data_IF_277847184040
#
_entry.id   IF_277847184040
#
_cell.length_a   1.000
_cell.length_b   1.000
_cell.length_c   1.000
_cell.angle_alpha   90.00
_cell.angle_beta   90.00
_cell.angle_gamma   90.00
#
_symmetry.space_group_name_H-M   'P 1'
#
loop_
_entity.id
_entity.type
_entity.pdbx_description
1 polymer ?
#
# COMPACT_ATOMS: atom_id res chain seq x y z
N UNK A 1 4.53 27.49 19.76
CA UNK A 1 3.82 26.89 18.28
C UNK A 1 2.87 25.85 19.25
N UNK A 2 1.78 26.05 19.18
CA UNK A 2 0.63 25.08 19.95
C UNK A 2 0.53 23.66 19.08
N UNK A 3 0.23 22.45 19.94
CA UNK A 3 0.23 21.24 19.69
C UNK A 3 -0.25 20.84 18.46
N UNK A 4 -1.64 21.44 18.38
CA UNK A 4 -1.91 21.17 17.27
C UNK A 4 -1.56 21.19 15.84
N UNK A 5 -1.32 22.76 15.82
CA UNK A 5 -0.33 23.15 14.73
C UNK A 5 1.38 22.14 14.15
N UNK A 6 1.83 21.72 14.98
CA UNK A 6 2.64 20.61 15.19
C UNK A 6 2.56 19.05 14.85
N UNK A 7 1.07 18.92 14.90
CA UNK A 7 0.51 17.33 14.90
C UNK A 7 0.33 17.86 13.34
N UNK A 8 -0.44 18.88 12.52
CA UNK A 8 -0.73 18.95 11.50
C UNK A 8 0.73 19.03 10.24
N UNK A 9 1.57 19.71 11.00
CA UNK A 9 3.22 19.97 9.89
C UNK A 9 3.87 18.39 10.01
N UNK A 10 3.71 17.63 10.96
CA UNK A 10 3.98 16.24 10.88
C UNK A 10 3.63 15.58 9.77
N UNK A 11 1.72 15.79 9.75
CA UNK A 11 1.00 15.43 9.00
C UNK A 11 1.03 15.54 7.39
N UNK A 12 1.50 16.90 6.94
CA UNK A 12 1.78 17.21 6.29
C UNK A 12 3.45 16.76 5.66
N UNK A 13 4.27 16.82 6.24
CA UNK A 13 5.75 16.30 6.16
C UNK A 13 5.24 14.95 5.69
N UNK A 14 4.50 13.95 6.56
CA UNK A 14 4.27 12.34 5.77
C UNK A 14 3.86 12.13 4.80
N UNK A 15 2.63 13.28 4.66
CA UNK A 15 1.91 13.04 3.26
C UNK A 15 3.28 13.68 1.87
N UNK A 16 3.85 14.42 2.02
CA UNK A 16 5.30 14.93 1.24
C UNK A 16 6.08 13.64 0.95
N UNK A 17 6.53 13.21 2.19
CA UNK A 17 7.10 12.15 1.72
C UNK A 17 6.62 10.51 1.02
N UNK A 18 5.22 10.60 1.40
CA UNK A 18 4.52 9.62 0.37
C UNK A 18 4.55 10.20 -1.16
N UNK A 19 4.74 11.48 -1.54
CA UNK A 19 4.61 11.51 -2.55
C UNK A 19 5.62 11.38 -3.19
N UNK A 20 7.14 11.64 -2.58
CA UNK A 20 8.49 11.80 -2.93
C UNK A 20 8.65 9.90 -3.24
N UNK A 21 7.81 8.64 -2.72
CA UNK A 21 8.31 7.79 -2.40
C UNK A 21 7.53 7.22 -4.30
N UNK A 22 6.27 7.95 -4.50
CA UNK A 22 5.85 7.71 -6.11
C UNK A 22 6.12 8.27 -6.97
N UNK A 23 6.93 9.36 -6.88
CA UNK A 23 7.16 10.44 -7.76
C UNK A 23 8.49 9.93 -8.82
N UNK A 24 8.54 8.56 -8.95
CA UNK A 24 10.24 7.99 -9.30
C UNK A 24 9.66 8.07 -11.30
N UNK A 25 10.65 8.01 -12.07
CA UNK A 25 10.71 8.05 -13.32
C UNK A 25 9.86 6.62 -14.22
N UNK A 26 8.91 7.08 -14.80
CA UNK A 26 9.15 5.62 -15.28
C UNK A 26 9.21 4.81 -16.16
N UNK A 27 9.41 3.64 -16.25
CA UNK A 27 10.02 2.76 -17.06
C UNK A 27 9.60 1.40 -17.72
N UNK A 28 10.24 0.83 -18.54
CA UNK A 28 9.62 -0.22 -19.19
C UNK A 28 9.29 -1.85 -18.19
N UNK A 29 9.98 -1.74 -17.09
CA UNK A 29 9.91 -2.56 -16.50
C UNK A 29 8.22 -2.38 -15.88
N UNK A 30 7.91 -1.38 -14.89
CA UNK A 30 6.93 -0.49 -14.59
C UNK A 30 5.50 -0.91 -15.51
N UNK A 31 5.80 -0.82 -16.64
CA UNK A 31 4.53 -0.40 -18.36
C UNK A 31 4.62 -2.47 -18.18
N UNK A 32 5.39 -3.47 -18.10
CA UNK A 32 5.57 -4.74 -18.36
C UNK A 32 5.03 -5.37 -17.20
N UNK A 33 5.26 -4.75 -16.15
CA UNK A 33 4.47 -5.41 -14.64
C UNK A 33 3.41 -4.90 -14.99
N UNK A 34 2.59 -3.70 -14.94
CA UNK A 34 1.31 -3.64 -14.96
C UNK A 34 0.45 -4.18 -16.14
N UNK A 35 1.09 -4.29 -17.45
CA UNK A 35 0.26 -5.47 -18.15
C UNK A 35 0.55 -7.26 -17.77
N UNK A 36 1.04 -7.40 -17.02
CA UNK A 36 1.52 -8.95 -16.21
C UNK A 36 0.26 -8.96 -15.01
N UNK A 37 -0.13 -7.87 -14.32
CA UNK A 37 -1.18 -7.62 -13.18
C UNK A 37 -2.05 -7.85 -14.04
N UNK A 38 -2.47 -7.13 -14.90
CA UNK A 38 -3.95 -7.10 -15.50
C UNK A 38 -4.40 -8.55 -15.76
N UNK A 39 -3.27 -9.56 -16.15
CA UNK A 39 -3.65 -10.66 -16.56
C UNK A 39 -3.38 -11.78 -15.18
N UNK A 40 -3.30 -11.42 -14.23
CA UNK A 40 -3.26 -12.13 -12.95
C UNK A 40 -4.85 -12.18 -12.43
N UNK A 41 -5.25 -13.36 -11.65
CA UNK A 41 -6.75 -13.74 -10.85
C UNK A 41 -6.82 -12.34 -10.12
N UNK A 42 -7.76 -11.50 -9.85
CA UNK A 42 -8.13 -11.18 -8.58
C UNK A 42 -9.34 -11.81 -8.01
N UNK A 43 -8.63 -11.59 -6.21
CA UNK A 43 -9.19 -12.20 -5.41
C UNK A 43 -9.97 -11.44 -4.23
N UNK A 44 -11.27 -11.55 -3.33
CA UNK A 44 -11.53 -10.88 -2.54
C UNK A 44 -10.91 -11.28 -1.34
N UNK A 45 -10.44 -10.22 -0.14
CA UNK A 45 -9.27 -10.17 0.77
C UNK A 45 -10.57 -9.55 2.02
N UNK A 46 -10.67 -10.45 2.47
CA UNK A 46 -11.54 -9.70 4.28
C UNK A 46 -10.50 -9.22 4.85
N UNK A 47 -10.45 -8.01 5.80
CA UNK A 47 -9.72 -7.38 6.86
C UNK A 47 -10.08 -7.61 7.85
N UNK A 48 -9.09 -7.90 8.76
CA UNK A 48 -9.47 -8.60 10.47
C UNK A 48 -10.27 -7.29 10.88
N UNK A 49 -11.22 -7.14 12.31
CA UNK A 49 -11.78 -6.22 13.00
C UNK A 49 -10.84 -5.27 13.34
N UNK A 50 -11.11 -3.85 13.44
CA UNK A 50 -10.14 -3.41 14.13
C UNK A 50 -9.82 -3.40 15.49
N UNK A 51 -10.71 -4.34 16.18
CA UNK A 51 -10.47 -4.29 17.84
C UNK A 51 -9.66 -5.83 17.87
N UNK A 52 -9.53 -6.57 16.65
CA UNK A 52 -9.39 -8.13 16.53
C UNK A 52 -7.60 -7.18 16.36
N UNK A 53 -7.45 -7.05 15.55
CA UNK A 53 -6.24 -6.32 15.00
C UNK A 53 -5.06 -5.90 15.78
N UNK A 54 -5.87 -4.56 16.58
CA UNK A 54 -5.78 -3.57 18.07
C UNK A 54 -5.05 -4.84 19.24
N UNK A 55 -5.86 -5.98 19.54
CA UNK A 55 -5.56 -6.93 20.41
C UNK A 55 -4.49 -7.75 19.82
N UNK A 56 -4.36 -8.21 18.86
CA UNK A 56 -3.20 -8.31 18.01
C UNK A 56 -1.89 -7.88 17.82
N UNK A 57 -1.86 -6.47 18.09
CA UNK A 57 -0.54 -5.28 18.17
C UNK A 57 -0.63 -4.98 16.66
N UNK A 58 -1.31 -5.22 15.73
CA UNK A 58 -0.70 -5.21 14.63
C UNK A 58 -0.72 -3.67 13.90
N UNK A 59 0.01 -3.42 13.39
CA UNK A 59 0.64 -2.22 13.47
C UNK A 59 0.27 -0.91 11.46
N UNK A 60 -0.39 -0.52 11.54
CA UNK A 60 -0.95 0.78 10.41
C UNK A 60 0.36 0.58 9.60
N UNK A 61 -0.13 0.54 7.95
CA UNK A 61 1.16 0.66 7.06
C UNK A 61 2.34 -0.15 7.59
N UNK A 62 2.13 -1.72 7.96
CA UNK A 62 3.22 -2.70 8.09
C UNK A 62 2.86 -3.85 7.81
N UNK A 63 2.06 -3.87 6.91
CA UNK A 63 1.45 -4.71 6.27
C UNK A 63 2.55 -6.41 5.38
N UNK A 64 3.48 -5.98 5.41
CA UNK A 64 4.41 -6.94 4.92
C UNK A 64 5.19 -7.74 6.07
N UNK A 65 5.45 -6.85 7.43
CA UNK A 65 5.97 -7.10 8.69
C UNK A 65 4.89 -7.55 9.16
N UNK A 66 3.63 -7.42 9.36
CA UNK A 66 2.29 -8.15 9.68
C UNK A 66 2.30 -9.48 9.49
N UNK A 67 1.95 -9.62 8.19
CA UNK A 67 1.47 -10.84 7.59
C UNK A 67 2.35 -11.86 7.85
N UNK A 68 4.51 -11.20 7.45
CA UNK A 68 5.24 -11.96 8.03
C UNK A 68 5.71 -12.92 9.53
N UNK A 69 4.75 -11.80 10.10
CA UNK A 69 4.94 -12.13 11.65
C UNK A 69 3.48 -13.12 11.89
N UNK A 70 2.88 -13.39 11.04
CA UNK A 70 1.66 -13.76 11.49
C UNK A 70 2.36 -15.42 10.79
N UNK A 71 2.53 -15.70 9.94
CA UNK A 71 3.54 -16.82 9.49
C UNK A 71 4.54 -17.24 10.19
N UNK A 72 5.25 -16.24 10.46
CA UNK A 72 6.25 -16.82 11.37
C UNK A 72 5.89 -17.76 12.97
N UNK A 73 4.98 -16.62 13.51
CA UNK A 73 4.41 -17.13 14.42
C UNK A 73 3.31 -18.31 14.79
N UNK A 74 2.73 -18.66 13.50
CA UNK A 74 1.84 -19.42 13.63
C UNK A 74 2.29 -21.10 13.97
N UNK A 75 2.04 -21.73 15.19
CA UNK A 75 2.72 -22.91 15.41
C UNK A 75 1.93 -23.96 14.47
N UNK A 76 1.27 -24.06 14.06
CA UNK A 76 0.54 -24.81 13.17
C UNK A 76 1.27 -25.07 11.42
N UNK A 77 1.92 -23.62 11.35
CA UNK A 77 3.09 -23.63 10.16
C UNK A 77 1.55 -23.77 9.11
N UNK A 78 0.22 -23.09 9.07
CA UNK A 78 -0.67 -23.40 8.28
C UNK A 78 -0.75 -21.85 7.64
N UNK A 79 -0.61 -20.70 8.29
CA UNK A 79 -0.68 -19.33 7.93
C UNK A 79 0.70 -19.36 6.86
N UNK A 80 0.19 -18.56 5.87
CA UNK A 80 1.54 -18.42 4.89
C UNK A 80 1.04 -16.86 4.69
N UNK A 81 2.15 -16.04 4.59
CA UNK A 81 2.36 -14.87 3.53
C UNK A 81 2.10 -14.81 2.56
N UNK A 82 1.13 -14.25 1.77
CA UNK A 82 0.71 -13.95 -0.21
C UNK A 82 1.26 -12.23 -0.12
N UNK A 83 1.91 -12.26 -0.72
CA UNK A 83 2.31 -10.92 -1.54
C UNK A 83 1.75 -10.53 -2.75
N UNK A 84 1.48 -9.50 -3.31
CA UNK A 84 1.15 -8.92 -4.54
C UNK A 84 0.22 -7.83 -4.17
N UNK A 85 -0.74 -7.30 -5.46
CA UNK A 85 -1.06 -5.86 -5.68
C UNK A 85 -2.05 -5.55 -4.89
N UNK A 86 -2.75 -4.49 -4.48
CA UNK A 86 -3.79 -3.63 -3.74
C UNK A 86 -3.75 -2.79 -4.98
N UNK A 87 -5.56 -3.09 -5.70
CA UNK A 87 -5.87 -1.91 -6.60
C UNK A 87 -5.77 -0.84 -5.71
N UNK A 88 -5.57 0.39 -5.73
CA UNK A 88 -5.75 1.68 -4.94
C UNK A 88 -5.50 2.43 -5.98
N UNK A 89 -6.49 3.71 -6.32
CA UNK A 89 -6.40 4.68 -6.92
C UNK A 89 -5.86 4.97 -8.27
N UNK A 90 -5.81 4.02 -8.87
CA UNK A 90 -5.27 4.24 -10.51
C UNK A 90 -4.13 3.32 -10.48
N UNK A 91 -3.43 2.84 -9.23
CA UNK A 91 -1.68 2.05 -9.29
C UNK A 91 -2.09 0.30 -8.44
N UNK A 92 -1.09 -0.10 -8.93
CA UNK A 92 -1.07 -1.12 -7.77
C UNK A 92 -0.03 -1.02 -6.95
N UNK A 93 -0.41 -0.98 -5.28
CA UNK A 93 0.15 -0.92 -4.18
C UNK A 93 0.59 -2.09 -3.99
N UNK A 94 2.05 -2.44 -3.63
CA UNK A 94 2.46 -3.45 -3.19
C UNK A 94 1.83 -3.90 -1.73
N UNK A 95 1.52 -4.89 -1.86
CA UNK A 95 0.46 -5.37 -0.18
C UNK A 95 0.76 -6.92 -0.20
N UNK A 96 1.00 -7.31 1.52
CA UNK A 96 0.60 -8.31 2.20
C UNK A 96 -0.56 -8.68 2.51
N UNK A 97 -1.03 -10.12 2.78
CA UNK A 97 -1.70 -10.92 3.20
C UNK A 97 -1.59 -12.29 3.71
N UNK A 98 -2.25 -12.70 4.71
CA UNK A 98 -2.01 -13.97 4.98
C UNK A 98 -3.17 -15.07 4.55
N UNK A 99 -2.69 -15.94 3.99
CA UNK A 99 -3.83 -17.14 3.60
C UNK A 99 -3.44 -17.95 5.15
N UNK A 100 -4.57 -17.62 5.83
CA UNK A 100 -5.14 -18.13 7.08
C UNK A 100 -6.03 -19.68 7.19
N UNK A 101 -5.69 -20.94 6.98
CA UNK A 101 -6.73 -21.95 6.81
C UNK A 101 -7.54 -22.08 5.82
N UNK A 102 -6.63 -21.75 4.50
CA UNK A 102 -7.86 -21.04 3.33
C UNK A 102 -8.52 -20.16 3.05
N UNK A 103 -8.05 -19.18 4.03
CA UNK A 103 -8.82 -17.88 4.48
C UNK A 103 -8.52 -16.64 3.82
N UNK A 104 -8.14 -15.97 2.71
CA UNK A 104 -7.49 -14.76 2.74
C UNK A 104 -7.54 -13.58 3.27
N UNK A 105 -6.54 -13.17 4.62
CA UNK A 105 -7.00 -12.27 5.45
C UNK A 105 -6.22 -11.27 5.35
N UNK A 106 -6.34 -9.73 5.33
CA UNK A 106 -5.51 -8.49 5.77
C UNK A 106 -5.34 -8.81 7.12
N UNK A 107 -4.26 -8.30 7.78
CA UNK A 107 -3.65 -8.51 8.74
C UNK A 107 -3.27 -6.72 9.75
N UNK A 108 -4.05 -5.92 8.55
CA UNK A 108 -3.07 -4.66 9.09
C UNK A 108 -4.00 -3.74 9.06
N UNK A 109 -3.75 -2.71 10.09
CA UNK A 109 -5.26 -1.68 10.28
C UNK A 109 -5.09 -0.28 9.01
N UNK A 110 -5.99 -0.25 8.42
CA UNK A 110 -6.41 0.53 7.04
C UNK A 110 -7.38 1.78 7.59
N UNK A 111 -7.15 2.51 8.44
CA UNK A 111 -8.75 3.32 8.97
C UNK A 111 -8.57 4.70 7.62
N UNK A 112 -8.22 4.50 6.60
CA UNK A 112 -8.46 5.63 5.43
C UNK A 112 -8.40 4.26 4.49
N UNK A 113 -9.22 3.49 4.13
CA UNK A 113 -9.45 2.12 3.10
C UNK A 113 -10.69 1.17 3.71
N UNK A 114 -11.44 2.23 4.00
CA UNK A 114 -12.95 0.92 4.53
C UNK A 114 -13.35 -0.01 4.06
N UNK A 115 -13.25 -0.02 2.68
CA UNK A 115 -13.62 -1.63 1.91
C UNK A 115 -13.35 -2.49 2.52
N UNK A 116 -14.45 -3.31 2.46
CA UNK A 116 -13.82 -4.61 3.34
C UNK A 116 -15.06 -5.65 2.59
N UNK A 117 -14.89 -6.40 2.02
CA UNK A 117 -14.07 -7.21 1.37
C UNK A 117 -12.78 -5.99 0.79
N UNK A 118 -12.17 -6.18 -0.05
CA UNK A 118 -11.33 -5.65 -0.92
C UNK A 118 -10.74 -6.40 -2.36
N UNK A 119 -10.20 -5.52 -3.55
CA UNK A 119 -9.71 -7.08 -4.12
C UNK A 119 -8.35 -6.69 -3.76
N UNK A 120 -7.68 -7.98 -3.76
CA UNK A 120 -6.32 -8.28 -4.41
C UNK A 120 -5.71 -9.27 -5.75
N UNK A 121 -4.32 -8.86 -5.95
CA UNK A 121 -4.01 -9.78 -7.18
C UNK A 121 -2.66 -10.60 -6.49
N UNK A 122 -3.06 -11.91 -6.09
CA UNK A 122 -1.76 -12.67 -5.77
C UNK A 122 -0.57 -12.50 -6.79
N UNK A 123 0.79 -12.50 -6.48
CA UNK A 123 1.68 -12.52 -7.55
C UNK A 123 3.12 -13.26 -7.45
N UNK A 124 3.01 -14.39 -7.82
CA UNK A 124 4.09 -15.49 -7.41
C UNK A 124 5.26 -14.97 -8.30
N UNK A 125 5.24 -13.94 -8.93
CA UNK A 125 6.68 -13.62 -9.37
C UNK A 125 7.52 -12.48 -8.37
N UNK A 126 6.60 -12.66 -7.64
CA UNK A 126 7.30 -10.99 -6.17
C UNK A 126 8.10 -12.32 -5.29
N UNK A 127 9.80 -12.35 -5.20
CA UNK A 127 10.17 -12.74 -3.70
C UNK A 127 10.94 -12.01 -3.31
N UNK A 128 10.77 -12.54 -1.92
CA UNK A 128 11.31 -11.32 -0.84
C UNK A 128 13.20 -11.93 -0.57
N UNK A 129 13.64 -11.16 -0.87
CA UNK A 129 15.33 -11.34 -0.41
C UNK A 129 15.68 -10.29 1.00
N UNK A 130 16.48 -10.96 2.11
CA UNK A 130 17.11 -11.03 2.83
C UNK A 130 18.37 -9.95 2.87
N UNK A 131 17.67 -8.44 3.10
CA UNK A 131 19.18 -7.31 2.65
C UNK A 131 19.48 -6.83 4.56
N UNK A 132 20.59 -7.11 5.07
CA UNK A 132 21.59 -7.20 6.58
C UNK A 132 19.96 -7.37 7.28
N UNK A 133 19.63 -6.54 8.09
CA UNK A 133 18.21 -7.02 9.33
C UNK A 133 16.52 -6.91 8.59
N UNK A 134 16.55 -6.71 7.04
CA UNK A 134 15.56 -6.09 6.68
C UNK A 134 15.20 -7.23 5.46
N UNK A 135 14.22 -7.15 4.93
CA UNK A 135 13.41 -7.63 3.64
C UNK A 135 12.86 -7.04 3.06
N UNK A 136 13.70 -7.27 1.33
CA UNK A 136 13.37 -6.30 0.34
C UNK A 136 12.46 -7.14 -0.75
N UNK A 137 11.15 -6.51 -1.45
CA UNK A 137 10.43 -7.07 -2.50
C UNK A 137 11.37 -6.65 -3.82
N UNK A 138 11.14 -7.92 -4.44
CA UNK A 138 11.68 -7.92 -5.96
C UNK A 138 10.73 -8.81 -7.23
N UNK A 139 10.88 -8.15 -8.27
CA UNK A 139 10.23 -9.18 -9.00
C UNK A 139 10.88 -8.90 -10.47
N UNK A 140 11.19 -10.04 -10.91
CA UNK A 140 11.83 -10.02 -12.13
C UNK A 140 13.20 -8.91 -12.07
N UNK A 141 14.13 -9.77 -10.46
CA UNK A 141 15.21 -8.98 -10.34
C UNK A 141 15.28 -7.44 -10.20
N UNK A 142 13.88 -7.04 -10.27
CA UNK A 142 13.65 -5.13 -9.87
C UNK A 142 13.40 -4.75 -8.45
N UNK A 143 13.99 -4.79 -7.70
CA UNK A 143 13.12 -3.77 -6.30
C UNK A 143 11.79 -3.08 -6.85
N UNK A 144 11.42 -3.50 -6.07
CA UNK A 144 9.72 -3.01 -5.71
C UNK A 144 9.53 -1.75 -4.52
N UNK A 145 9.47 -0.71 -5.36
CA UNK A 145 9.23 0.41 -4.57
C UNK A 145 7.89 0.35 -3.63
N UNK A 146 7.04 1.06 -3.74
CA UNK A 146 5.83 1.29 -3.07
C UNK A 146 4.89 0.34 -4.14
N UNK A 147 4.84 0.32 -5.48
CA UNK A 147 3.92 -0.41 -5.95
C UNK A 147 4.26 0.72 -7.51
N UNK A 148 3.71 -0.24 -8.67
CA UNK A 148 3.48 0.55 -9.67
C UNK A 148 2.27 1.17 -10.31
N UNK A 149 2.76 2.28 -11.24
CA UNK A 149 1.15 3.28 -11.54
C UNK A 149 0.43 2.94 -12.66
N UNK A 150 -0.65 2.26 -13.43
CA UNK A 150 -1.39 2.01 -14.56
C UNK A 150 -1.45 3.14 -15.36
N UNK A 151 -1.29 4.62 -15.50
CA UNK A 151 -1.23 5.54 -15.39
C UNK A 151 -0.18 6.75 -15.11
N UNK A 152 1.61 6.25 -15.59
CA UNK A 152 2.43 6.91 -14.65
C UNK A 152 2.62 8.71 -14.86
N UNK A 153 2.04 8.81 -16.07
CA UNK A 153 1.59 10.10 -16.33
C UNK A 153 0.45 11.16 -15.37
N UNK A 154 -0.51 10.72 -15.72
CA UNK A 154 -1.60 10.92 -14.77
C UNK A 154 -1.06 10.94 -13.08
N UNK A 155 -0.22 9.66 -12.67
CA UNK A 155 -0.35 9.98 -11.36
C UNK A 155 0.95 10.79 -10.72
N UNK A 156 2.25 11.28 -11.86
CA UNK A 156 2.59 12.20 -11.42
C UNK A 156 1.90 13.64 -11.62
N UNK A 157 1.35 13.72 -12.32
CA UNK A 157 0.17 14.85 -12.65
C UNK A 157 -0.34 15.30 -11.53
N UNK A 158 -1.13 14.45 -10.92
CA UNK A 158 -1.79 14.38 -9.53
C UNK A 158 -0.81 15.05 -8.45
N UNK A 159 -0.13 14.34 -8.54
CA UNK A 159 1.09 14.54 -7.09
C UNK A 159 1.79 15.54 -7.09
N UNK A 160 2.04 16.37 -8.51
CA UNK A 160 1.77 17.89 -8.41
C UNK A 160 0.98 18.82 -8.07
N UNK A 161 0.02 18.66 -8.10
CA UNK A 161 -1.18 19.15 -7.93
C UNK A 161 -1.29 19.34 -6.27
N UNK A 162 -1.36 17.72 -5.65
CA UNK A 162 -1.57 17.72 -4.46
C UNK A 162 -0.06 18.14 -3.45
N UNK A 163 1.09 18.07 -4.00
CA UNK A 163 2.18 18.69 -3.43
C UNK A 163 2.33 20.07 -3.18
N UNK A 164 1.64 21.12 -4.65
CA UNK A 164 0.90 22.20 -4.36
C UNK A 164 0.02 22.92 -3.49
N UNK A 165 -0.64 21.85 -3.05
CA UNK A 165 -2.02 22.20 -2.14
C UNK A 165 -1.40 22.00 -1.02
N UNK A 166 -0.41 21.03 -0.47
CA UNK A 166 0.24 20.52 0.59
C UNK A 166 1.11 21.81 1.16
N UNK A 167 2.23 22.87 0.13
CA UNK A 167 2.99 23.60 0.33
C UNK A 167 2.27 24.51 0.43
N UNK A 168 0.58 25.02 -0.12
CA UNK A 168 0.39 26.59 -0.19
C UNK A 168 0.05 26.45 1.13
N UNK A 169 0.23 25.87 2.03
CA UNK A 169 -0.52 26.04 3.60
C UNK A 169 -1.60 25.42 4.07
N UNK A 170 -2.14 24.67 2.67
CA UNK A 170 -3.36 24.07 3.16
C UNK A 170 -3.78 23.08 4.08
N UNK A 171 -4.91 22.61 4.58
CA UNK A 171 -4.97 21.77 6.02
C UNK A 171 -4.54 20.44 5.05
N UNK A 172 -3.99 19.51 5.39
CA UNK A 172 -3.22 18.49 5.12
C UNK A 172 -3.96 17.60 4.45
N UNK A 173 -5.21 17.57 5.70
CA UNK A 173 -6.33 16.03 5.17
C UNK A 173 -7.08 16.72 3.96
N UNK A 174 -7.03 18.01 3.83
CA UNK A 174 -8.16 18.78 2.47
C UNK A 174 -7.04 18.77 1.33
N UNK A 175 -5.83 18.77 1.46
CA UNK A 175 -4.69 19.00 0.01
C UNK A 175 -4.83 17.36 -0.56
N UNK A 176 -4.84 16.32 0.17
CA UNK A 176 -4.73 14.71 -0.29
C UNK A 176 -6.23 14.36 -0.74
N UNK A 177 -7.02 14.97 -0.82
CA UNK A 177 -8.71 14.87 -0.86
C UNK A 177 -8.63 14.79 -2.52
N UNK A 178 -8.86 14.15 -3.34
CA UNK A 178 -9.08 14.12 -4.87
C UNK A 178 -10.62 14.92 -4.91
N UNK A 179 -10.55 15.82 -5.60
CA UNK A 179 -11.84 16.52 -5.88
C UNK A 179 -12.62 15.08 -6.82
N UNK A 180 -14.18 14.59 -6.19
CA UNK A 180 -14.82 14.24 -6.89
C UNK A 180 -15.26 14.97 -8.37
N UNK A 181 -14.92 14.71 -9.45
CA UNK A 181 -15.63 15.12 -10.31
C UNK A 181 -17.47 15.35 -10.22
N UNK A 182 -17.44 16.84 -10.07
CA UNK A 182 -18.94 16.75 -10.19
C UNK A 182 -19.57 16.02 -11.40
N UNK A 183 -20.53 15.51 -10.71
CA UNK A 183 -21.13 14.68 -11.74
C UNK A 183 -22.33 16.18 -12.32
N UNK A 184 -22.10 17.07 -13.03
CA UNK A 184 -22.95 17.86 -13.64
C UNK A 184 -22.41 17.99 -15.21
#
# INVERSE_FOLDING_TARGET
>A
MGEAKRKLEAVRAEFLAELDRWSFLPNDWEATTVAEIKLLPVVKVTRGRDVELEWMRMKPRQCHANARFMEEKDPEQRSKQITGWWPQDGNYVLHSIVDQYGQLVCVTPAPLHRENPFAFIPDPKIEWREVGDYREAYRDGVKIGPGVRINPAGTLAEIDIIRRRLLSGMNPYKAVQRDQPSTL
#
